data_IF_004141910088
#
_entry.id   IF_004141910088
#
_cell.length_a   1.000
_cell.length_b   1.000
_cell.length_c   1.000
_cell.angle_alpha   90.00
_cell.angle_beta   90.00
_cell.angle_gamma   90.00
#
_symmetry.space_group_name_H-M   'P 1'
#
loop_
_entity.id
_entity.type
_entity.pdbx_description
1 polymer ?
#
# COMPACT_ATOMS: atom_id res chain seq x y z
N UNK A 1 -7.86 -6.22 -73.78
CA UNK A 1 -7.83 -6.86 -72.21
C UNK A 1 -9.24 -7.63 -71.74
N UNK A 2 -9.28 -9.02 -71.93
CA UNK A 2 -10.24 -10.04 -71.61
C UNK A 2 -10.07 -10.18 -70.29
N UNK A 3 -11.21 -9.76 -69.36
CA UNK A 3 -11.62 -9.88 -67.89
C UNK A 3 -11.96 -11.07 -67.58
N UNK A 4 -11.45 -12.10 -67.04
CA UNK A 4 -11.92 -13.24 -65.78
C UNK A 4 -13.03 -13.30 -65.66
N UNK A 5 -13.76 -14.32 -65.55
CA UNK A 5 -14.50 -15.31 -65.46
C UNK A 5 -14.89 -14.45 -63.75
N UNK A 6 -14.02 -14.91 -62.73
CA UNK A 6 -13.75 -14.00 -61.66
C UNK A 6 -14.24 -12.57 -60.81
N UNK A 7 -13.62 -11.67 -62.27
CA UNK A 7 -13.80 -10.09 -61.92
C UNK A 7 -15.45 -9.35 -62.08
N UNK A 8 -15.99 -10.31 -62.68
CA UNK A 8 -17.69 -9.90 -63.45
C UNK A 8 -18.21 -10.65 -61.87
N UNK A 9 -17.75 -11.84 -61.07
CA UNK A 9 -18.64 -12.18 -59.81
C UNK A 9 -18.10 -11.14 -58.72
N UNK A 10 -16.99 -10.65 -58.66
CA UNK A 10 -16.70 -9.60 -57.91
C UNK A 10 -17.77 -7.77 -57.69
N UNK A 11 -17.68 -7.76 -59.09
CA UNK A 11 -18.55 -6.73 -59.94
C UNK A 11 -19.98 -6.49 -59.56
N UNK A 12 -20.60 -7.62 -59.77
CA UNK A 12 -22.04 -8.25 -59.27
C UNK A 12 -22.05 -8.43 -58.03
N UNK A 13 -21.46 -8.76 -57.15
CA UNK A 13 -21.41 -8.81 -55.44
C UNK A 13 -21.43 -7.15 -54.59
N UNK A 14 -20.82 -6.58 -55.34
CA UNK A 14 -20.65 -4.98 -54.99
C UNK A 14 -21.65 -4.34 -55.07
N UNK A 15 -22.23 -4.81 -57.09
CA UNK A 15 -23.49 -4.10 -57.36
C UNK A 15 -24.53 -4.10 -56.37
N UNK A 16 -24.55 -5.49 -55.72
CA UNK A 16 -25.80 -5.98 -55.07
C UNK A 16 -25.78 -5.33 -53.56
N UNK A 17 -24.46 -5.69 -52.97
CA UNK A 17 -24.07 -4.63 -51.61
C UNK A 17 -24.72 -3.09 -51.78
N UNK A 18 -24.41 -2.59 -52.73
CA UNK A 18 -24.99 -1.12 -52.85
C UNK A 18 -26.52 -0.72 -52.95
N UNK A 19 -27.09 -2.07 -53.67
CA UNK A 19 -28.37 -2.03 -53.69
C UNK A 19 -29.18 -2.72 -52.59
N UNK A 20 -28.62 -3.07 -51.55
CA UNK A 20 -29.23 -3.50 -50.24
C UNK A 20 -28.75 -2.54 -49.21
N UNK A 21 -27.96 -1.17 -49.43
CA UNK A 21 -27.81 -0.04 -48.56
C UNK A 21 -29.02 0.99 -49.58
N UNK A 22 -29.30 1.09 -50.39
CA UNK A 22 -30.20 2.10 -50.69
C UNK A 22 -31.78 1.64 -50.92
N UNK A 23 -32.05 0.43 -50.09
CA UNK A 23 -33.42 0.21 -49.99
C UNK A 23 -33.99 0.38 -48.41
N UNK A 24 -32.64 0.34 -47.75
CA UNK A 24 -32.97 0.60 -46.00
C UNK A 24 -33.23 1.91 -46.03
N UNK A 25 -34.30 2.88 -46.87
CA UNK A 25 -34.60 4.31 -46.46
C UNK A 25 -35.86 4.22 -45.64
N UNK A 26 -36.06 3.70 -44.52
CA UNK A 26 -37.10 3.80 -43.74
C UNK A 26 -36.60 4.79 -42.58
N UNK A 27 -35.72 5.12 -42.33
CA UNK A 27 -34.76 6.00 -41.31
C UNK A 27 -34.62 8.04 -41.69
N UNK A 28 -35.09 7.73 -43.02
CA UNK A 28 -35.25 9.90 -43.67
C UNK A 28 -35.84 10.75 -43.16
N UNK A 29 -36.71 10.49 -42.03
CA UNK A 29 -37.93 11.64 -41.79
C UNK A 29 -37.54 11.84 -40.10
N UNK A 30 -36.61 11.64 -39.19
CA UNK A 30 -36.55 12.17 -37.97
C UNK A 30 -35.45 11.77 -37.34
N UNK A 31 -34.33 12.00 -38.50
CA UNK A 31 -33.20 13.03 -37.78
C UNK A 31 -32.85 14.37 -37.96
N UNK A 32 -33.22 15.36 -37.22
CA UNK A 32 -32.54 16.57 -36.27
C UNK A 32 -31.34 16.20 -35.83
N UNK A 33 -30.12 16.55 -36.45
CA UNK A 33 -28.82 16.05 -36.41
C UNK A 33 -28.39 16.98 -34.61
N UNK A 34 -29.62 18.07 -34.53
CA UNK A 34 -29.23 18.73 -33.37
C UNK A 34 -29.64 17.80 -31.63
N UNK A 35 -30.64 17.08 -32.19
CA UNK A 35 -31.15 15.91 -31.22
C UNK A 35 -30.94 14.79 -31.15
N UNK A 36 -30.02 13.97 -31.77
CA UNK A 36 -29.25 13.17 -31.71
C UNK A 36 -27.91 13.14 -30.68
N UNK A 37 -27.17 14.14 -30.91
CA UNK A 37 -25.64 14.32 -29.83
C UNK A 37 -26.42 14.42 -28.33
N UNK A 38 -27.31 14.80 -27.94
CA UNK A 38 -27.93 15.00 -26.68
C UNK A 38 -28.65 13.24 -25.98
N UNK A 39 -28.84 12.46 -27.10
CA UNK A 39 -29.31 11.65 -26.56
C UNK A 39 -28.34 10.33 -26.66
N UNK A 40 -27.32 10.28 -27.29
CA UNK A 40 -26.28 9.75 -27.10
C UNK A 40 -25.34 10.41 -26.25
N UNK A 41 -25.39 11.27 -25.96
CA UNK A 41 -24.51 11.50 -24.59
C UNK A 41 -25.69 11.48 -23.42
N UNK A 42 -26.68 11.28 -23.64
CA UNK A 42 -27.47 10.81 -21.90
C UNK A 42 -27.45 9.55 -21.82
N UNK A 43 -27.25 8.70 -22.77
CA UNK A 43 -27.39 7.19 -22.48
C UNK A 43 -25.71 6.61 -22.62
N UNK A 44 -24.53 7.35 -22.64
CA UNK A 44 -23.16 7.09 -22.66
C UNK A 44 -23.31 7.64 -20.88
N UNK A 45 -23.76 8.70 -20.36
CA UNK A 45 -23.95 9.21 -19.05
C UNK A 45 -24.64 8.39 -17.51
N UNK A 46 -25.35 7.35 -18.35
CA UNK A 46 -25.70 6.37 -17.46
C UNK A 46 -25.07 4.84 -17.20
N UNK A 47 -23.99 4.60 -18.42
CA UNK A 47 -23.27 3.47 -18.11
C UNK A 47 -21.80 3.87 -17.41
N UNK A 48 -21.80 5.72 -17.52
CA UNK A 48 -20.36 5.30 -17.42
C UNK A 48 -20.38 6.25 -15.51
N UNK A 49 -21.91 5.87 -15.07
CA UNK A 49 -21.97 6.23 -13.59
C UNK A 49 -21.69 4.81 -12.50
N UNK A 50 -21.41 3.75 -13.10
CA UNK A 50 -21.11 2.12 -12.48
C UNK A 50 -19.51 2.31 -12.39
N UNK A 51 -18.49 3.39 -12.37
CA UNK A 51 -17.07 3.19 -11.51
C UNK A 51 -17.78 3.85 -10.58
N UNK A 52 -17.98 2.63 -9.51
CA UNK A 52 -18.00 2.65 -8.31
C UNK A 52 -17.16 3.84 -7.88
N UNK A 53 -17.47 4.78 -7.41
CA UNK A 53 -16.35 5.76 -6.21
C UNK A 53 -15.54 4.75 -5.43
N UNK A 54 -14.78 4.04 -6.01
CA UNK A 54 -13.74 3.30 -5.11
C UNK A 54 -13.02 4.35 -3.86
N UNK A 55 -13.52 4.32 -2.53
CA UNK A 55 -13.39 4.76 -1.56
C UNK A 55 -11.89 4.47 -1.88
N UNK A 56 -11.17 5.47 -1.63
CA UNK A 56 -9.78 5.80 -1.13
C UNK A 56 -10.00 5.25 0.13
N UNK A 57 -9.00 4.72 0.69
CA UNK A 57 -8.41 4.35 2.09
C UNK A 57 -6.80 5.14 1.88
N UNK A 58 -6.89 5.54 2.84
CA UNK A 58 -5.27 6.52 3.55
C UNK A 58 -4.80 5.86 4.74
N UNK A 59 -3.29 5.51 4.22
CA UNK A 59 -3.20 4.86 5.49
C UNK A 59 -1.78 5.78 6.06
N UNK A 60 -1.68 6.34 6.97
CA UNK A 60 -0.67 6.96 7.24
C UNK A 60 0.35 5.56 8.24
N UNK A 61 1.78 5.54 7.17
CA UNK A 61 2.10 4.00 8.42
C UNK A 61 3.23 4.97 8.92
N UNK A 62 3.11 4.06 9.88
CA UNK A 62 4.44 4.74 11.05
C UNK A 62 5.73 3.47 10.73
N UNK A 63 6.62 3.94 10.63
CA UNK A 63 7.91 3.16 10.80
C UNK A 63 8.39 2.47 12.05
N UNK A 64 8.51 0.71 12.55
CA UNK A 64 9.06 0.50 13.17
C UNK A 64 10.34 1.04 13.81
N UNK A 65 10.57 1.10 15.26
CA UNK A 65 11.74 1.44 15.91
C UNK A 65 12.44 1.41 15.07
N UNK A 66 14.05 1.86 14.36
CA UNK A 66 15.23 1.35 14.31
C UNK A 66 15.43 0.71 12.43
N UNK A 67 13.67 0.85 11.84
CA UNK A 67 13.42 0.43 10.41
C UNK A 67 14.21 1.08 9.07
N UNK A 68 14.26 2.35 9.53
CA UNK A 68 14.92 2.57 7.89
C UNK A 68 16.09 3.31 7.81
N UNK A 69 16.83 2.36 8.14
CA UNK A 69 18.44 2.63 8.15
C UNK A 69 18.70 2.92 6.27
N UNK A 70 19.03 4.18 5.75
CA UNK A 70 19.18 4.41 4.91
C UNK A 70 20.64 4.71 4.23
N UNK A 71 21.78 3.56 4.19
CA UNK A 71 22.91 4.15 3.67
C UNK A 71 23.37 5.42 2.69
N UNK A 72 24.08 5.88 2.72
CA UNK A 72 24.35 7.39 1.85
C UNK A 72 26.20 7.21 1.52
N UNK A 73 26.37 7.61 0.60
CA UNK A 73 27.67 8.00 -0.14
C UNK A 73 27.97 8.98 -0.59
N UNK A 74 28.48 9.71 -0.61
CA UNK A 74 29.02 11.55 -1.15
C UNK A 74 30.22 11.08 -1.74
N UNK A 75 29.97 11.50 -3.57
CA UNK A 75 31.36 11.47 -3.97
C UNK A 75 31.23 13.27 -4.60
N UNK A 76 32.56 13.83 -4.49
CA UNK A 76 33.19 15.27 -5.37
C UNK A 76 33.75 15.09 -6.19
N UNK A 77 34.13 16.03 -7.09
CA UNK A 77 35.23 15.80 -7.71
C UNK A 77 36.81 15.62 -7.41
N UNK A 78 36.68 16.03 -6.05
CA UNK A 78 38.07 15.22 -4.77
C UNK A 78 38.38 13.87 -4.48
N UNK A 79 37.08 13.35 -4.64
CA UNK A 79 36.90 12.10 -4.26
C UNK A 79 35.71 11.84 -3.55
N UNK A 80 35.41 10.61 -3.18
CA UNK A 80 34.80 9.99 -1.78
C UNK A 80 34.68 10.59 -0.86
N UNK A 81 33.48 10.92 -0.09
CA UNK A 81 33.85 11.71 1.25
C UNK A 81 33.78 10.38 2.00
N UNK A 82 34.58 10.54 3.23
CA UNK A 82 34.79 9.65 4.75
C UNK A 82 33.89 9.91 5.79
N UNK A 83 33.71 9.42 6.66
CA UNK A 83 32.90 9.96 7.33
C UNK A 83 31.50 9.09 8.20
N UNK A 84 30.55 9.69 8.56
CA UNK A 84 28.79 8.86 8.41
C UNK A 84 28.20 8.25 7.06
N UNK A 85 27.82 6.93 7.23
CA UNK A 85 27.80 6.37 6.20
C UNK A 85 26.15 5.70 6.25
N UNK A 86 25.36 6.35 7.44
CA UNK A 86 23.81 5.79 7.32
C UNK A 86 23.19 7.37 7.85
N UNK A 87 21.90 7.66 7.80
CA UNK A 87 20.50 7.84 8.29
C UNK A 87 19.61 6.95 8.35
N UNK A 88 19.12 7.39 9.35
CA UNK A 88 17.18 6.74 9.78
C UNK A 88 16.57 7.97 9.27
N UNK A 89 15.25 7.54 8.80
CA UNK A 89 14.48 8.30 8.41
C UNK A 89 12.75 8.34 9.19
N UNK A 90 12.83 8.49 10.36
CA UNK A 90 11.46 8.23 11.22
C UNK A 90 10.49 9.32 11.08
N UNK A 91 9.32 9.20 10.87
CA UNK A 91 7.81 9.72 10.89
C UNK A 91 7.06 8.53 9.63
N UNK A 92 5.81 9.80 9.55
CA UNK A 92 5.20 8.33 8.50
C UNK A 92 4.91 8.81 7.36
N UNK A 93 4.76 7.52 6.32
CA UNK A 93 4.50 7.48 5.01
C UNK A 93 3.19 7.49 4.20
N UNK A 94 2.50 8.27 4.05
CA UNK A 94 1.09 8.65 3.61
C UNK A 94 0.92 7.30 2.78
N UNK A 95 0.01 6.65 2.47
CA UNK A 95 -0.44 5.55 1.29
C UNK A 95 -1.98 5.24 0.90
N UNK A 96 -1.93 5.83 -0.02
CA UNK A 96 -3.78 5.60 -0.78
C UNK A 96 -3.33 3.80 -1.33
N UNK A 97 -4.22 3.38 -0.92
CA UNK A 97 -5.07 2.01 -1.43
C UNK A 97 -6.74 2.11 -2.10
N UNK A 98 -6.81 1.77 -3.04
CA UNK A 98 -8.94 1.20 -3.64
C UNK A 98 -9.47 0.66 -3.03
N UNK A 99 -8.90 -0.18 -1.80
CA UNK A 99 -9.56 -1.36 -1.41
C UNK A 99 -9.08 -0.91 0.49
N UNK A 100 -9.80 -1.08 1.62
CA UNK A 100 -9.26 -0.81 2.49
C UNK A 100 -8.68 -2.60 3.46
N UNK A 101 -8.82 -3.32 2.56
CA UNK A 101 -7.70 -4.48 2.44
C UNK A 101 -7.72 -5.59 1.67
N UNK A 102 -6.68 -6.52 1.42
CA UNK A 102 -5.99 -6.98 0.44
C UNK A 102 -7.26 -7.87 -0.53
N UNK A 103 -7.70 -7.99 -1.58
CA UNK A 103 -6.56 -7.54 -2.66
C UNK A 103 -6.40 -6.38 -2.55
N UNK A 104 -4.99 -5.34 -2.99
CA UNK A 104 -5.14 -4.15 -3.32
C UNK A 104 -4.59 -4.10 -4.65
N UNK A 105 -5.88 -3.30 -5.54
CA UNK A 105 -4.96 -2.98 -7.22
C UNK A 105 -4.24 -1.99 -7.51
N UNK A 106 -4.57 -1.03 -6.51
CA UNK A 106 -3.62 0.37 -6.98
C UNK A 106 -3.40 0.98 -5.95
N UNK A 107 -1.84 1.41 -5.91
CA UNK A 107 -1.33 2.40 -4.50
C UNK A 107 -1.17 3.94 -4.98
N UNK A 108 -1.33 4.95 -3.90
CA UNK A 108 -0.71 5.71 -4.52
C UNK A 108 0.51 6.10 -3.27
N UNK A 109 1.54 7.05 -3.14
CA UNK A 109 2.54 7.25 -2.19
C UNK A 109 2.19 8.90 -1.92
N UNK A 110 1.71 9.28 -1.26
CA UNK A 110 1.53 10.83 -0.10
C UNK A 110 2.10 11.27 1.03
N UNK A 111 1.82 12.37 0.87
CA UNK A 111 1.90 13.01 2.13
C UNK A 111 1.27 12.46 3.42
N UNK A 112 2.03 11.92 4.44
CA UNK A 112 1.30 11.75 5.89
C UNK A 112 0.52 12.82 6.06
N UNK A 113 -0.55 12.79 6.99
CA UNK A 113 -1.09 13.78 7.70
C UNK A 113 -0.57 14.05 9.36
N UNK A 114 0.49 13.41 9.72
CA UNK A 114 0.82 13.64 10.98
C UNK A 114 2.53 14.07 11.00
N UNK A 115 2.27 14.39 9.55
CA UNK A 115 4.02 15.49 9.44
C UNK A 115 4.74 14.90 8.40
N UNK A 116 6.34 15.59 8.16
CA UNK A 116 7.24 15.21 7.40
C UNK A 116 8.10 14.02 7.88
N UNK A 117 8.88 13.52 7.20
CA UNK A 117 9.93 12.18 7.12
C UNK A 117 10.58 13.60 7.60
N UNK A 118 11.50 12.70 8.69
CA UNK A 118 12.92 13.56 9.17
C UNK A 118 14.24 12.64 9.07
N UNK A 119 14.85 13.63 8.36
CA UNK A 119 16.39 12.94 8.48
C UNK A 119 17.09 12.99 10.12
N UNK A 120 17.74 11.51 10.35
CA UNK A 120 18.33 11.73 11.33
C UNK A 120 19.20 10.23 11.38
N UNK A 121 20.56 11.00 12.44
CA UNK A 121 21.49 12.10 12.92
C UNK A 121 21.57 12.98 11.59
N UNK A 122 22.25 13.82 12.12
CA UNK A 122 22.92 14.96 10.99
C UNK A 122 23.81 14.47 10.71
N UNK A 123 24.12 14.43 9.52
CA UNK A 123 24.90 13.39 8.44
C UNK A 123 26.14 14.41 8.29
N UNK A 124 27.02 14.34 8.85
CA UNK A 124 28.56 14.93 7.98
C UNK A 124 29.71 13.82 7.26
N UNK A 125 30.15 13.96 6.39
CA UNK A 125 31.19 13.56 5.58
C UNK A 125 32.19 14.99 5.03
N UNK A 126 33.49 14.40 4.83
CA UNK A 126 34.70 14.87 5.01
C UNK A 126 35.64 14.32 3.85
N UNK A 127 36.49 15.28 3.02
CA UNK A 127 37.47 14.86 2.18
C UNK A 127 39.14 15.13 3.31
N UNK A 128 39.61 14.71 3.53
CA UNK A 128 41.04 14.48 3.97
C UNK A 128 42.00 15.71 3.42
N UNK A 129 42.70 16.12 4.21
CA UNK A 129 44.08 16.77 3.09
C UNK A 129 45.27 15.98 3.07
N UNK A 130 45.73 15.57 1.86
CA UNK A 130 46.96 14.75 1.73
C UNK A 130 47.87 15.55 2.62
N UNK A 131 48.23 16.75 2.96
CA UNK A 131 49.01 17.74 4.01
C UNK A 131 48.07 17.19 5.34
N UNK A 132 48.32 16.43 6.40
CA UNK A 132 47.65 15.87 7.41
C UNK A 132 47.65 17.54 8.66
N UNK A 133 48.19 18.38 8.52
CA UNK A 133 48.19 19.43 9.49
C UNK A 133 47.37 20.77 8.82
N UNK A 134 47.32 20.31 7.38
CA UNK A 134 46.05 21.13 7.15
C UNK A 134 44.46 20.99 7.28
N UNK A 135 43.70 22.03 7.26
CA UNK A 135 42.12 21.87 6.86
C UNK A 135 42.08 20.40 6.04
N UNK A 136 40.58 20.21 6.39
CA UNK A 136 40.03 19.28 5.24
C UNK A 136 40.03 19.91 3.95
N UNK A 137 40.10 19.45 2.85
CA UNK A 137 39.75 19.95 1.62
C UNK A 137 38.21 20.43 1.48
N UNK A 138 37.51 19.50 1.88
CA UNK A 138 36.11 19.37 1.99
C UNK A 138 35.03 18.92 3.30
N UNK A 139 34.40 19.71 3.60
CA UNK A 139 33.65 19.48 4.93
C UNK A 139 31.87 19.68 4.22
N UNK A 140 31.26 18.78 4.32
CA UNK A 140 29.49 18.61 3.90
C UNK A 140 29.18 17.84 5.19
N UNK A 141 27.91 19.03 5.36
CA UNK A 141 27.23 18.21 6.79
C UNK A 141 25.36 18.82 5.64
N UNK A 142 25.11 17.72 5.78
CA UNK A 142 23.17 17.68 5.54
C UNK A 142 22.10 18.00 7.05
N UNK A 143 21.91 18.81 7.28
CA UNK A 143 21.30 19.14 8.54
C UNK A 143 19.37 19.51 8.51
N UNK A 144 18.41 18.75 9.39
CA UNK A 144 17.35 19.21 9.83
C UNK A 144 16.53 19.03 8.22
N UNK A 145 17.20 17.77 7.45
CA UNK A 145 16.38 17.62 5.99
C UNK A 145 15.08 17.09 6.31
N UNK A 146 13.71 17.78 6.31
CA UNK A 146 12.83 17.23 6.68
C UNK A 146 11.70 17.73 4.83
N UNK A 147 11.10 16.29 4.62
CA UNK A 147 10.34 15.75 3.23
C UNK A 147 9.17 15.59 3.24
N UNK A 148 8.60 15.29 2.41
CA UNK A 148 7.60 14.29 2.30
C UNK A 148 7.74 13.23 0.65
N UNK A 149 7.29 11.78 0.95
CA UNK A 149 7.19 11.71 -0.80
C UNK A 149 5.88 11.77 -1.18
N UNK A 150 5.99 11.97 -2.69
CA UNK A 150 4.38 11.76 -3.11
C UNK A 150 4.82 11.01 -4.54
N UNK A 151 3.60 10.52 -5.61
CA UNK A 151 3.86 10.14 -6.82
C UNK A 151 2.18 10.09 -6.88
N UNK A 152 2.21 9.62 -7.95
CA UNK A 152 1.27 9.34 -9.09
C UNK A 152 0.65 7.85 -8.77
N UNK A 153 -1.06 7.69 -8.84
CA UNK A 153 -1.10 6.67 -8.88
C UNK A 153 -0.19 5.60 -9.74
N UNK A 154 -0.32 3.43 -9.11
CA UNK A 154 0.61 3.11 -9.42
C UNK A 154 0.22 1.79 -9.39
N UNK A 155 -0.33 0.68 -10.35
CA UNK A 155 -0.68 -0.83 -10.32
C UNK A 155 -0.16 -1.75 -9.20
N UNK A 156 -0.87 -2.09 -8.31
CA UNK A 156 -0.36 -3.53 -7.29
C UNK A 156 -0.15 -4.79 -7.36
N UNK A 157 0.30 -5.41 -7.76
CA UNK A 157 -0.03 -7.05 -7.93
C UNK A 157 -0.81 -7.51 -6.95
N UNK A 158 -1.86 -8.27 -7.57
CA UNK A 158 -3.23 -8.56 -6.14
C UNK A 158 -2.63 -10.37 -5.68
N UNK A 159 -1.65 -10.79 -6.12
CA UNK A 159 -0.91 -12.06 -6.00
C UNK A 159 -0.14 -11.82 -4.48
N UNK A 160 1.03 -10.85 -5.04
CA UNK A 160 1.83 -10.56 -4.42
C UNK A 160 2.27 -9.45 -3.65
N UNK A 161 1.03 -8.50 -3.74
CA UNK A 161 1.30 -7.16 -2.80
C UNK A 161 2.71 -6.25 -3.42
N UNK A 162 3.26 -6.55 -4.50
CA UNK A 162 4.28 -6.09 -5.06
C UNK A 162 3.93 -5.00 -6.20
N UNK A 163 4.93 -3.68 -6.57
CA UNK A 163 4.79 -2.77 -6.90
C UNK A 163 5.82 -1.92 -7.09
N UNK A 164 5.62 -1.04 -8.33
CA UNK A 164 6.60 0.12 -8.81
C UNK A 164 5.87 1.25 -8.99
N UNK A 165 6.51 2.54 -8.06
CA UNK A 165 5.98 3.58 -8.14
C UNK A 165 6.56 4.40 -8.49
N UNK A 166 6.35 5.54 -8.94
CA UNK A 166 6.98 7.15 -9.29
C UNK A 166 7.45 8.26 -7.94
N UNK A 167 7.73 8.06 -7.41
CA UNK A 167 7.72 8.83 -6.38
C UNK A 167 8.83 10.25 -6.45
N UNK A 168 8.12 11.44 -6.03
CA UNK A 168 9.12 12.48 -5.73
C UNK A 168 9.10 12.80 -4.15
N UNK A 169 10.14 13.04 -3.74
CA UNK A 169 10.83 14.23 -2.74
C UNK A 169 10.40 15.41 -2.99
N UNK A 170 10.23 15.79 -1.95
CA UNK A 170 9.59 17.39 -1.73
C UNK A 170 10.12 18.17 -0.25
N UNK A 171 10.90 18.52 -0.47
CA UNK A 171 11.39 19.09 1.00
C UNK A 171 10.66 20.42 1.22
N UNK A 172 10.60 20.07 3.15
CA UNK A 172 9.88 21.44 4.00
C UNK A 172 10.71 22.14 4.18
N UNK A 173 11.92 21.19 4.78
CA UNK A 173 13.29 22.11 5.78
C UNK A 173 14.25 21.43 5.38
N UNK A 174 15.33 21.93 5.76
CA UNK A 174 17.02 21.83 6.04
C UNK A 174 17.94 22.57 5.02
N UNK A 175 18.91 21.97 5.52
CA UNK A 175 19.96 22.59 4.60
C UNK A 175 21.49 21.90 3.97
N UNK A 176 21.92 21.86 3.24
CA UNK A 176 23.70 21.41 3.03
C UNK A 176 24.24 22.40 3.56
N UNK A 177 25.33 22.16 3.80
CA UNK A 177 26.28 22.88 3.94
C UNK A 177 27.68 22.21 3.44
N UNK A 178 27.83 22.88 2.70
CA UNK A 178 29.44 22.71 1.80
C UNK A 178 30.81 23.49 2.19
N UNK A 179 31.70 23.21 3.16
CA UNK A 179 33.15 23.65 3.12
C UNK A 179 33.55 23.66 2.32
N UNK A 180 34.98 24.28 1.33
CA UNK A 180 35.16 23.88 0.47
C UNK A 180 36.53 25.18 0.38
N UNK A 181 37.79 24.61 0.65
CA UNK A 181 38.98 25.59 0.91
C UNK A 181 38.98 26.52 1.45
N UNK A 182 37.99 26.32 3.10
CA UNK A 182 37.50 27.90 3.49
C UNK A 182 36.81 28.55 3.46
N UNK A 183 35.79 28.55 2.34
CA UNK A 183 34.53 28.99 1.83
C UNK A 183 33.38 27.99 2.25
N UNK A 184 32.46 28.69 2.54
CA UNK A 184 31.37 28.05 3.00
C UNK A 184 30.12 28.37 2.04
N UNK A 185 29.57 27.45 1.33
CA UNK A 185 28.26 27.68 0.73
C UNK A 185 27.42 26.87 1.29
N UNK A 186 25.97 27.27 1.57
CA UNK A 186 24.86 26.75 2.09
C UNK A 186 23.90 26.30 1.27
N UNK A 187 23.12 25.00 0.70
CA UNK A 187 21.98 25.01 -0.08
C UNK A 187 20.79 25.24 0.72
N UNK A 188 20.24 25.67 0.72
CA UNK A 188 18.65 25.75 1.72
C UNK A 188 17.91 24.49 0.99
N UNK A 189 17.79 23.51 1.45
CA UNK A 189 16.30 22.62 0.46
C UNK A 189 14.52 22.95 0.56
N UNK A 190 14.73 23.93 1.35
CA UNK A 190 12.90 24.12 1.56
C UNK A 190 12.42 24.34 0.04
N UNK A 191 11.64 24.00 -0.24
CA UNK A 191 10.71 24.00 -1.65
C UNK A 191 11.77 23.67 -3.04
N UNK A 192 12.83 23.05 -2.50
CA UNK A 192 13.06 22.36 -3.75
C UNK A 192 12.53 20.58 -3.80
N UNK A 193 12.87 20.09 -4.59
CA UNK A 193 12.20 18.20 -4.98
C UNK A 193 13.31 17.33 -5.56
N UNK A 194 12.86 16.27 -5.94
CA UNK A 194 13.64 15.89 -6.83
C UNK A 194 12.56 15.20 -8.14
N UNK A 195 13.72 14.81 -9.57
CA UNK A 195 13.05 14.96 -10.02
C UNK A 195 12.61 13.08 -9.59
N UNK A 196 11.39 13.00 -10.76
CA UNK A 196 10.94 11.35 -10.38
C UNK A 196 11.74 10.33 -10.41
N UNK A 197 11.83 9.31 -9.42
CA UNK A 197 12.39 8.06 -9.42
C UNK A 197 11.83 6.84 -9.21
N UNK A 198 12.32 5.77 -9.39
CA UNK A 198 11.73 4.85 -8.82
C UNK A 198 11.85 4.24 -7.69
N UNK A 199 10.68 3.58 -6.87
CA UNK A 199 10.85 2.74 -5.74
C UNK A 199 10.02 1.42 -5.96
N UNK A 200 10.49 0.82 -6.50
CA UNK A 200 10.00 -0.49 -5.86
C UNK A 200 9.76 -0.70 -4.71
N UNK A 201 8.35 -1.56 -4.11
CA UNK A 201 8.41 -2.20 -2.69
C UNK A 201 7.29 -3.35 -3.05
N UNK A 202 6.85 -3.52 -1.83
CA UNK A 202 5.69 -4.68 -1.72
C UNK A 202 4.24 -3.83 0.00
N UNK A 203 3.38 -4.24 -0.19
CA UNK A 203 2.58 -3.87 0.24
C UNK A 203 1.52 -5.01 0.70
N UNK A 204 0.99 -5.43 2.06
CA UNK A 204 0.62 -6.48 2.36
C UNK A 204 -0.31 -6.05 3.69
N UNK A 205 -1.58 -7.15 3.94
CA UNK A 205 -2.10 -6.73 5.26
C UNK A 205 -1.75 -8.23 5.61
N UNK A 206 -1.92 -7.80 7.00
CA UNK A 206 -1.26 -8.82 8.51
C UNK A 206 -2.07 -8.17 9.68
N UNK A 207 -2.82 -8.98 9.96
CA UNK A 207 -3.53 -8.83 10.92
C UNK A 207 -4.29 -7.31 11.62
N UNK A 208 -4.82 -7.04 10.96
CA UNK A 208 -5.64 -5.65 11.13
C UNK A 208 -4.68 -4.13 10.87
N UNK A 209 -3.35 -4.43 10.78
CA UNK A 209 -2.74 -3.77 9.79
C UNK A 209 -2.37 -3.91 8.55
N UNK A 210 -1.85 -3.16 7.89
CA UNK A 210 -1.21 -3.11 6.33
C UNK A 210 0.44 -2.49 6.96
N UNK A 211 0.92 -3.87 6.26
CA UNK A 211 2.73 -3.12 6.21
C UNK A 211 3.17 -3.04 4.68
N UNK A 212 3.87 -2.31 4.60
CA UNK A 212 4.68 -1.78 3.45
C UNK A 212 6.38 -1.92 3.74
N UNK A 213 6.85 -2.66 2.68
CA UNK A 213 8.52 -2.42 2.60
C UNK A 213 8.82 -1.22 1.29
N UNK A 214 9.16 -0.10 1.20
CA UNK A 214 9.86 0.57 0.28
C UNK A 214 11.15 0.74 0.28
N UNK A 215 11.95 -0.21 -0.89
CA UNK A 215 13.03 -0.24 -1.51
C UNK A 215 13.67 0.87 -2.20
N UNK A 216 14.07 1.80 -1.42
CA UNK A 216 14.66 3.32 -1.28
C UNK A 216 16.01 3.12 -2.47
N UNK A 217 15.90 3.42 -3.19
CA UNK A 217 17.16 3.43 -4.23
C UNK A 217 16.96 5.02 -4.70
N UNK A 218 17.94 6.19 -4.35
CA UNK A 218 17.99 7.29 -5.02
C UNK A 218 19.84 7.56 -5.52
N UNK A 219 19.77 8.42 -6.31
CA UNK A 219 21.16 8.81 -7.15
C UNK A 219 20.58 9.96 -7.77
N UNK A 220 21.17 10.74 -7.22
CA UNK A 220 21.42 12.09 -7.77
C UNK A 220 22.66 12.75 -8.02
N UNK A 221 22.97 13.64 -8.69
CA UNK A 221 24.41 14.00 -9.37
C UNK A 221 23.94 15.70 -10.03
N UNK A 222 24.86 16.29 -9.14
CA UNK A 222 24.53 17.94 -9.76
C UNK A 222 25.91 18.84 -9.41
N UNK A 223 25.79 20.40 -9.56
CA UNK A 223 27.08 20.93 -9.98
C UNK A 223 26.41 22.04 -9.35
N UNK A 224 26.82 22.56 -8.00
CA UNK A 224 26.75 24.00 -7.56
C UNK A 224 27.68 24.94 -7.56
N UNK A 225 28.06 26.04 -7.05
CA UNK A 225 28.98 27.00 -6.93
C UNK A 225 30.23 26.60 -7.38
N UNK A 226 30.13 26.04 -8.31
CA UNK A 226 31.49 24.72 -9.13
C UNK A 226 31.79 24.02 -8.43
N UNK A 227 31.62 22.97 -7.65
CA UNK A 227 31.97 21.91 -7.60
C UNK A 227 30.63 20.98 -7.89
N UNK A 228 30.80 20.07 -8.14
CA UNK A 228 29.89 18.74 -8.36
C UNK A 228 29.85 18.12 -7.47
N UNK A 229 28.82 17.18 -6.72
CA UNK A 229 28.45 16.65 -5.88
C UNK A 229 27.61 15.54 -6.43
N UNK A 230 27.58 13.81 -6.39
CA UNK A 230 26.83 13.00 -6.42
C UNK A 230 26.84 12.38 -4.65
N UNK A 231 25.07 12.01 -5.04
CA UNK A 231 24.50 11.03 -3.36
C UNK A 231 24.04 9.83 -3.89
N UNK A 232 24.62 9.17 -3.22
CA UNK A 232 23.79 7.76 -3.75
C UNK A 232 23.32 7.27 -2.13
N UNK A 233 22.48 6.97 -1.88
CA UNK A 233 21.53 6.69 -0.86
C UNK A 233 20.56 5.28 -1.54
N UNK A 234 20.49 4.01 -0.42
CA UNK A 234 20.12 2.89 -0.73
C UNK A 234 19.32 2.24 0.74
N UNK A 235 18.29 1.91 1.20
CA UNK A 235 18.11 1.08 2.14
C UNK A 235 16.57 0.85 1.69
N UNK A 236 15.89 0.12 3.20
CA UNK A 236 14.48 -0.19 2.79
C UNK A 236 13.76 0.28 4.09
N UNK A 237 12.95 1.14 3.63
CA UNK A 237 12.18 1.33 4.68
C UNK A 237 10.54 0.77 5.03
N UNK A 238 10.78 -0.10 6.28
CA UNK A 238 9.48 -0.90 6.78
C UNK A 238 8.54 0.14 7.27
N UNK A 239 7.08 0.26 7.46
CA UNK A 239 6.08 1.02 7.71
C UNK A 239 4.44 -0.23 7.64
N UNK A 240 3.97 0.32 8.90
CA UNK A 240 2.79 -0.43 9.42
C UNK A 240 2.16 0.72 9.52
N UNK A 241 0.62 0.34 9.16
CA UNK A 241 -0.61 1.04 9.96
C UNK A 241 -1.50 -0.21 10.31
N UNK A 242 -2.50 0.92 11.40
CA UNK A 242 -3.62 0.00 11.72
C UNK A 242 -4.44 -0.26 10.93
N UNK A 243 -5.55 -0.90 10.33
CA UNK A 243 -6.60 -0.61 9.26
C UNK A 243 -7.73 0.01 10.44
N UNK A 244 -7.99 1.43 9.91
CA UNK A 244 -9.49 1.96 10.55
C UNK A 244 -10.00 1.01 11.08
N UNK A 245 -10.87 1.02 12.05
CA UNK A 245 -12.51 0.14 12.09
C UNK A 245 -12.39 -0.86 12.81
N UNK A 246 -11.19 -1.34 12.97
CA UNK A 246 -11.17 -3.09 13.27
C UNK A 246 -10.99 -3.08 14.93
N UNK A 247 -11.92 -4.15 15.32
CA UNK A 247 -12.27 -4.52 16.68
C UNK A 247 -13.11 -5.69 17.00
N UNK A 248 -12.70 -6.57 16.44
CA UNK A 248 -12.77 -7.63 16.61
C UNK A 248 -13.23 -8.57 17.58
N UNK A 249 -14.51 -8.30 18.20
CA UNK A 249 -15.34 -9.13 19.62
C UNK A 249 -16.11 -10.56 19.02
N UNK A 250 -15.65 -11.37 20.02
CA UNK A 250 -16.69 -12.74 20.17
C UNK A 250 -17.62 -12.82 20.91
N UNK A 251 -18.94 -13.09 20.78
CA UNK A 251 -20.16 -12.86 21.86
C UNK A 251 -19.89 -14.32 22.25
N UNK A 252 -20.17 -14.92 23.53
CA UNK A 252 -20.09 -16.28 23.37
C UNK A 252 -21.28 -16.73 24.04
N UNK A 253 -22.76 -17.20 24.11
CA UNK A 253 -24.02 -17.47 24.82
C UNK A 253 -23.74 -18.29 25.82
N UNK A 254 -24.84 -18.71 26.71
CA UNK A 254 -24.60 -19.61 27.82
C UNK A 254 -24.75 -20.84 27.10
N UNK A 255 -23.76 -21.99 27.32
CA UNK A 255 -23.77 -23.16 26.87
C UNK A 255 -24.62 -23.80 27.54
N UNK A 256 -25.61 -25.05 27.20
CA UNK A 256 -26.42 -26.02 27.73
C UNK A 256 -26.25 -27.18 26.87
N UNK A 257 -26.56 -27.93 27.11
CA UNK A 257 -25.64 -29.53 27.28
C UNK A 257 -26.52 -29.79 25.92
N UNK A 258 -26.30 -30.22 24.86
CA UNK A 258 -26.99 -31.08 24.09
C UNK A 258 -28.09 -29.98 23.09
N UNK A 259 -27.78 -28.38 23.50
CA UNK A 259 -28.75 -27.82 22.50
C UNK A 259 -27.88 -27.10 22.08
N UNK A 260 -28.54 -26.01 21.03
CA UNK A 260 -28.27 -24.92 19.88
C UNK A 260 -27.37 -23.89 20.80
N UNK A 261 -26.51 -23.57 20.42
CA UNK A 261 -25.81 -22.33 20.62
C UNK A 261 -25.27 -21.33 19.53
N UNK A 262 -25.33 -19.66 19.53
CA UNK A 262 -25.07 -19.20 18.36
C UNK A 262 -23.74 -17.95 18.65
N UNK A 263 -22.91 -18.61 18.29
CA UNK A 263 -21.90 -17.40 18.75
C UNK A 263 -21.63 -16.26 17.43
N UNK A 264 -21.97 -15.49 18.00
CA UNK A 264 -21.64 -13.80 17.04
C UNK A 264 -19.94 -13.21 17.48
N UNK A 265 -19.46 -12.88 15.67
CA UNK A 265 -18.66 -12.29 15.67
C UNK A 265 -18.79 -10.96 15.34
N UNK A 266 -18.10 -10.08 15.78
CA UNK A 266 -18.42 -8.69 14.95
C UNK A 266 -17.23 -7.33 15.30
N UNK A 267 -17.11 -6.58 14.33
CA UNK A 267 -15.73 -5.69 14.10
C UNK A 267 -14.60 -6.33 13.54
N UNK A 268 -14.31 -7.43 12.76
CA UNK A 268 -13.77 -7.74 12.17
C UNK A 268 -13.04 -7.06 10.46
N UNK A 269 -12.66 -7.72 9.92
CA UNK A 269 -12.22 -7.26 8.92
C UNK A 269 -13.80 -7.99 8.08
N UNK A 270 -13.89 -7.38 6.98
CA UNK A 270 -15.32 -7.09 6.46
C UNK A 270 -14.84 -8.00 4.93
N UNK A 271 -15.80 -9.21 4.51
CA UNK A 271 -15.88 -10.37 3.64
C UNK A 271 -14.39 -11.05 3.41
N UNK A 272 -13.89 -11.41 4.98
CA UNK A 272 -13.20 -12.02 5.43
C UNK A 272 -13.37 -13.52 6.13
N UNK A 273 -12.65 -14.65 5.85
CA UNK A 273 -12.70 -15.89 6.39
C UNK A 273 -12.48 -15.77 7.86
N UNK A 274 -13.12 -16.26 8.87
CA UNK A 274 -12.99 -16.00 10.44
C UNK A 274 -13.10 -17.48 10.58
N UNK A 275 -11.99 -17.83 11.60
CA UNK A 275 -12.36 -19.08 12.02
C UNK A 275 -13.01 -18.94 13.62
N UNK A 276 -13.36 -19.84 14.42
CA UNK A 276 -13.83 -20.26 15.28
C UNK A 276 -12.38 -21.06 16.14
N UNK A 277 -12.27 -20.97 17.11
CA UNK A 277 -10.98 -21.34 17.84
C UNK A 277 -11.69 -22.09 19.10
N UNK A 278 -11.46 -23.25 19.59
CA UNK A 278 -11.94 -23.50 21.02
C UNK A 278 -10.73 -24.50 21.47
N UNK A 279 -10.15 -24.28 23.08
CA UNK A 279 -9.80 -25.08 24.18
C UNK A 279 -10.34 -25.74 25.34
N UNK A 280 -10.74 -26.66 25.63
CA UNK A 280 -10.79 -27.30 26.76
C UNK A 280 -9.37 -27.85 27.88
N UNK A 281 -8.21 -27.19 27.37
CA UNK A 281 -6.68 -27.36 28.38
C UNK A 281 -6.53 -25.84 28.80
N UNK A 282 -7.25 -24.61 28.27
CA UNK A 282 -7.11 -23.69 29.12
C UNK A 282 -6.27 -22.40 28.11
N UNK A 283 -5.89 -21.68 28.85
CA UNK A 283 -5.31 -20.65 28.31
C UNK A 283 -3.75 -20.94 27.45
N UNK A 284 -3.05 -20.29 26.25
CA UNK A 284 -2.17 -20.89 25.86
C UNK A 284 -1.42 -19.98 24.90
N UNK A 285 -0.39 -20.06 24.27
CA UNK A 285 0.32 -19.45 22.85
C UNK A 285 0.51 -20.34 21.82
N UNK A 286 -0.38 -20.10 21.11
CA UNK A 286 -0.27 -21.15 19.98
C UNK A 286 -0.13 -19.93 18.48
N UNK A 287 1.15 -20.44 18.54
CA UNK A 287 1.07 -19.36 16.40
C UNK A 287 0.48 -20.17 15.36
N UNK A 288 -0.42 -19.76 14.86
CA UNK A 288 -0.70 -20.23 13.03
C UNK A 288 -0.49 -19.39 12.58
N UNK A 289 0.62 -19.67 11.78
CA UNK A 289 1.82 -19.06 10.51
C UNK A 289 0.98 -18.57 9.45
N UNK A 290 -0.09 -19.68 9.09
CA UNK A 290 -0.87 -19.14 8.26
C UNK A 290 -1.76 -18.19 7.85
N UNK A 291 -2.20 -17.70 8.80
CA UNK A 291 -3.05 -16.73 9.09
C UNK A 291 -1.88 -15.61 10.53
N UNK A 292 -0.73 -15.57 10.46
CA UNK A 292 -0.11 -14.70 11.07
C UNK A 292 -0.59 -13.94 12.19
N UNK A 293 -1.27 -15.20 13.20
CA UNK A 293 -1.50 -14.55 14.35
C UNK A 293 -0.88 -16.25 15.60
N UNK A 294 -1.31 -15.14 16.79
CA UNK A 294 -0.77 -16.26 17.98
C UNK A 294 -2.60 -15.95 18.91
N UNK A 295 -2.99 -17.53 18.87
CA UNK A 295 -3.91 -17.61 19.45
C UNK A 295 -3.61 -17.87 21.38
N UNK A 296 -4.25 -17.11 21.99
CA UNK A 296 -4.17 -17.24 23.43
C UNK A 296 -4.94 -18.94 23.98
N UNK A 297 -4.74 -19.66 23.28
CA UNK A 297 -5.31 -20.83 23.23
C UNK A 297 -4.37 -22.08 23.38
N UNK A 298 -4.43 -22.79 24.53
CA UNK A 298 -3.52 -24.52 24.39
C UNK A 298 -4.60 -25.10 23.93
N UNK A 299 -3.48 -25.20 23.25
CA UNK A 299 -3.82 -26.63 21.82
C UNK A 299 -5.19 -26.56 21.68
N UNK A 300 -5.14 -25.59 20.60
CA UNK A 300 -6.90 -25.14 20.17
C UNK A 300 -7.09 -26.05 18.41
N UNK A 301 -8.53 -25.82 18.93
CA UNK A 301 -8.87 -26.95 18.25
C UNK A 301 -10.08 -25.88 17.46
N UNK A 302 -9.76 -26.06 15.72
CA UNK A 302 -10.52 -25.24 15.02
C UNK A 302 -12.25 -26.31 15.42
N UNK A 303 -13.04 -25.29 15.74
CA UNK A 303 -14.56 -25.29 15.64
C UNK A 303 -15.43 -25.61 14.84
N UNK A 304 -15.67 -24.09 14.01
CA UNK A 304 -15.72 -23.91 12.73
C UNK A 304 -15.28 -22.45 11.94
N UNK A 305 -15.63 -22.27 10.23
CA UNK A 305 -15.96 -21.20 10.20
C UNK A 305 -16.97 -20.40 8.94
N UNK A 306 -16.62 -19.52 8.79
CA UNK A 306 -17.48 -18.43 8.02
C UNK A 306 -16.76 -17.39 7.34
N UNK A 307 -17.47 -16.75 6.56
CA UNK A 307 -17.20 -15.72 6.12
C UNK A 307 -17.48 -14.17 6.47
N UNK A 308 -17.07 -13.28 6.69
CA UNK A 308 -17.92 -11.87 7.14
C UNK A 308 -18.37 -11.17 6.20
N UNK A 309 -19.88 -10.37 7.08
CA UNK A 309 -20.66 -9.65 5.99
C UNK A 309 -19.48 -8.00 5.32
N UNK A 310 -20.47 -7.25 5.21
CA UNK A 310 -19.57 -6.00 4.43
C UNK A 310 -19.65 -5.30 5.92
N UNK A 311 -19.91 -5.66 7.01
CA UNK A 311 -19.76 -4.94 8.06
C UNK A 311 -18.86 -5.65 9.09
N UNK A 312 -18.22 -6.55 8.91
CA UNK A 312 -17.13 -7.16 9.66
C UNK A 312 -17.89 -8.23 10.52
N UNK A 313 -19.67 -8.39 10.35
CA UNK A 313 -19.91 -9.81 11.17
C UNK A 313 -20.13 -11.27 10.77
N UNK A 314 -20.33 -12.36 11.37
CA UNK A 314 -20.71 -13.06 11.25
C UNK A 314 -20.94 -14.19 12.21
N UNK A 315 -21.85 -15.39 11.99
CA UNK A 315 -22.67 -16.17 13.35
C UNK A 315 -22.25 -17.75 12.88
N UNK A 316 -21.80 -18.17 14.13
CA UNK A 316 -21.78 -19.44 13.89
C UNK A 316 -23.06 -19.93 14.74
N UNK A 317 -23.98 -21.06 14.26
CA UNK A 317 -24.88 -22.30 15.12
C UNK A 317 -24.13 -23.72 15.25
N UNK A 318 -23.89 -23.99 16.60
CA UNK A 318 -22.93 -25.05 16.90
C UNK A 318 -23.96 -25.93 18.12
N UNK A 319 -23.79 -27.18 17.90
CA UNK A 319 -24.55 -28.11 18.61
C UNK A 319 -23.31 -28.39 20.20
N UNK A 320 -23.67 -27.76 21.26
CA UNK A 320 -22.71 -27.89 22.58
C UNK A 320 -22.82 -29.63 22.92
N UNK A 321 -21.72 -29.98 23.19
CA UNK A 321 -21.78 -31.60 23.34
C UNK A 321 -22.45 -31.61 24.71
N UNK A 322 -22.83 -32.81 24.68
CA UNK A 322 -23.16 -33.58 26.16
C UNK A 322 -22.19 -33.70 27.40
N UNK A 323 -21.42 -32.64 27.53
CA UNK A 323 -20.42 -32.65 28.95
C UNK A 323 -20.77 -31.22 29.33
N UNK A 324 -21.95 -31.30 30.47
CA UNK A 324 -21.99 -30.16 31.52
C UNK A 324 -20.70 -30.57 32.97
N UNK A 325 -20.70 -29.37 32.94
CA UNK A 325 -19.24 -29.02 33.99
C UNK A 325 -17.97 -29.08 33.23
N UNK A 326 -18.00 -29.13 32.68
CA UNK A 326 -16.81 -28.95 31.18
C UNK A 326 -16.47 -27.48 30.74
N UNK A 327 -15.17 -26.86 31.60
CA UNK A 327 -14.64 -25.45 30.97
C UNK A 327 -14.02 -25.27 29.73
N UNK A 328 -14.77 -24.36 29.08
CA UNK A 328 -14.16 -24.32 27.72
C UNK A 328 -13.21 -22.39 27.36
N UNK A 329 -12.49 -22.62 26.40
CA UNK A 329 -12.07 -21.34 26.13
C UNK A 329 -12.42 -20.85 24.43
N UNK A 330 -13.13 -19.51 24.18
CA UNK A 330 -13.16 -19.66 22.83
C UNK A 330 -12.36 -18.50 22.49
N UNK A 331 -12.21 -18.86 21.26
CA UNK A 331 -11.31 -17.27 20.53
C UNK A 331 -11.62 -17.04 19.10
N UNK A 332 -12.32 -15.83 18.56
CA UNK A 332 -12.26 -15.52 17.21
C UNK A 332 -10.82 -15.30 16.87
N UNK A 333 -10.68 -15.82 15.08
CA UNK A 333 -9.61 -15.07 14.39
C UNK A 333 -10.12 -15.17 13.12
N UNK A 334 -9.28 -13.64 12.13
CA UNK A 334 -9.43 -13.91 10.92
C UNK A 334 -7.47 -13.67 10.46
N UNK A 335 -7.22 -13.18 9.17
CA UNK A 335 -5.57 -13.23 8.85
C UNK A 335 -5.06 -11.48 9.82
N UNK A 336 -4.07 -12.47 10.82
CA UNK A 336 -3.57 -11.64 11.80
C UNK A 336 -4.74 -10.92 12.96
N UNK A 337 -5.62 -11.24 12.68
CA UNK A 337 -6.84 -10.47 13.80
C UNK A 337 -7.47 -11.74 14.74
N UNK A 338 -6.99 -11.80 16.38
CA UNK A 338 -8.24 -12.26 17.40
C UNK A 338 -8.97 -11.51 17.95
N UNK A 339 -9.68 -12.12 18.73
CA UNK A 339 -10.74 -11.12 19.53
C UNK A 339 -9.50 -11.83 21.21
N UNK A 340 -10.32 -11.27 21.88
CA UNK A 340 -10.08 -11.74 22.96
C UNK A 340 -10.68 -12.90 23.71
N UNK A 341 -9.84 -13.80 24.55
CA UNK A 341 -10.55 -14.98 24.64
C UNK A 341 -11.84 -15.14 25.71
N UNK A 342 -12.73 -15.75 25.11
CA UNK A 342 -13.89 -15.70 26.23
C UNK A 342 -13.72 -17.28 26.90
N UNK A 343 -13.95 -17.19 28.25
CA UNK A 343 -13.87 -18.49 28.93
C UNK A 343 -15.28 -18.84 29.59
N UNK A 344 -15.69 -20.05 29.45
CA UNK A 344 -17.13 -20.42 30.03
C UNK A 344 -17.41 -21.93 30.26
N UNK A 345 -18.21 -22.29 31.01
CA UNK A 345 -18.79 -23.84 31.29
C UNK A 345 -20.09 -24.36 30.44
N UNK A 346 -19.59 -25.46 30.03
CA UNK A 346 -20.85 -26.12 29.57
C UNK A 346 -21.81 -26.59 30.56
N UNK A 347 -23.37 -25.77 30.69
CA UNK A 347 -24.02 -26.37 32.10
C UNK A 347 -24.88 -27.32 31.73
#
# INVERSE_FOLDING_TARGET
MKWGAEDKQRLWFWAKLQTVFSRMNWFKSVLNPSLMLIRLATTAVFLASAISAQSSHIYDMSQPAGGSRIDFAMHTLFGKLDGDDYFDIPGEIGFEVTSPVEPFLTGQLREASTGPLVMTPLVHGWIPNPLPFLPHLVDVYARDLEFYFSGLPFPIDSATGNFMADAIISFTNGEIEIISLGVTTIWPMASLGSDPFQIPGRIKQYGGKVEAILDFDLRWADSYGGMSLAVDCSGLIPCEALIPGVSPSLNVPALVAGQQATFDYSGGIAQSTTWLGASVQGLGTTPIAPLHIQLDLQSPIPVSTSVTDAAGNCSWTLQVPNASGLSVWFQACQMGLTTPVVATSVQ
#
